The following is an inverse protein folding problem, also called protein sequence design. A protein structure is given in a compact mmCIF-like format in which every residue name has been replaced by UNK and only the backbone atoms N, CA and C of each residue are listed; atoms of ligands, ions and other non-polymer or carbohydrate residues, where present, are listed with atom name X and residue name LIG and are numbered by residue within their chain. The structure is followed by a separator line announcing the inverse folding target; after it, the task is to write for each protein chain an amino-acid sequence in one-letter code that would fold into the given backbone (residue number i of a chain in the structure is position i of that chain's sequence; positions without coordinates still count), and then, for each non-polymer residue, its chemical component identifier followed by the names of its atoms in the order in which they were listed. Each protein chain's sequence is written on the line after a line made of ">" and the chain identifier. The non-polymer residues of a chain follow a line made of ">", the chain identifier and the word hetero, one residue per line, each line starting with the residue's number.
data_IF_664199684625
#
_entry.id   IF_664199684625
#
_cell.length_a   1.000
_cell.length_b   1.000
_cell.length_c   1.000
_cell.angle_alpha   90.00
_cell.angle_beta   90.00
_cell.angle_gamma   90.00
#
_symmetry.space_group_name_H-M   'P 1'
#
loop_
_entity.id
_entity.type
_entity.pdbx_description
1 polymer ?
#
# COMPACT_ATOMS: atom_id res chain seq x y z
N UNK A 1 -9.21 -9.79 -17.06
CA UNK A 1 -8.48 -11.16 -16.73
C UNK A 1 -7.01 -10.69 -15.46
N UNK A 2 -6.32 -9.85 -16.47
CA UNK A 2 -5.17 -9.72 -15.62
C UNK A 2 -5.35 -8.29 -14.03
N UNK A 3 -6.32 -7.67 -14.59
CA UNK A 3 -6.75 -6.39 -13.40
C UNK A 3 -7.30 -7.71 -11.76
N UNK A 4 -7.92 -8.56 -12.20
CA UNK A 4 -8.67 -9.17 -11.11
C UNK A 4 -7.52 -10.25 -10.40
N UNK A 5 -6.44 -10.83 -11.07
CA UNK A 5 -5.17 -11.48 -10.64
C UNK A 5 -4.34 -10.54 -9.76
N UNK A 6 -4.22 -8.90 -10.13
CA UNK A 6 -3.56 -8.27 -9.13
C UNK A 6 -4.42 -7.97 -7.69
N UNK A 7 -5.72 -7.29 -7.91
CA UNK A 7 -6.49 -7.61 -6.77
C UNK A 7 -6.44 -8.87 -5.98
N UNK A 8 -6.57 -10.01 -6.09
CA UNK A 8 -6.70 -11.36 -5.51
C UNK A 8 -4.98 -11.44 -5.02
N UNK A 9 -3.93 -11.00 -5.29
CA UNK A 9 -3.03 -10.80 -4.75
C UNK A 9 -2.53 -9.69 -3.95
N UNK A 10 -3.27 -8.60 -4.12
CA UNK A 10 -2.87 -7.25 -3.19
C UNK A 10 -3.68 -7.87 -1.38
N UNK A 11 -2.64 -6.90 -0.59
CA UNK A 11 -3.24 -7.12 0.67
C UNK A 11 -4.72 -6.34 0.89
N UNK A 12 -5.66 -6.89 1.61
CA UNK A 12 -6.96 -6.42 1.88
C UNK A 12 -7.14 -6.61 3.06
N UNK A 13 -8.07 -5.81 4.24
CA UNK A 13 -8.16 -5.98 5.27
C UNK A 13 -7.40 -5.18 6.42
N UNK A 14 -6.90 -4.87 7.32
CA UNK A 14 -6.45 -4.79 8.18
C UNK A 14 -6.18 -3.27 8.40
N UNK A 15 -6.82 -2.30 7.52
CA UNK A 15 -7.01 -1.46 7.56
C UNK A 15 -6.79 -0.48 6.30
N UNK A 16 -6.23 -1.96 5.26
CA UNK A 16 -6.33 -1.60 3.55
C UNK A 16 -7.59 -2.29 2.90
N UNK A 17 -8.69 -0.98 2.92
CA UNK A 17 -9.86 -1.73 2.63
C UNK A 17 -10.66 -0.78 1.61
N UNK A 18 -9.91 0.29 1.23
CA UNK A 18 -10.47 0.75 -0.53
C UNK A 18 -9.93 -0.35 -1.69
N UNK A 19 -10.58 0.46 -2.59
CA UNK A 19 -10.32 -0.21 -4.06
C UNK A 19 -9.14 0.12 -4.41
N UNK A 20 -8.34 -0.89 -4.98
CA UNK A 20 -6.85 -0.56 -5.73
C UNK A 20 -6.89 0.68 -6.88
N UNK A 21 -6.44 0.85 -7.34
CA UNK A 21 -6.06 1.28 -8.54
C UNK A 21 -4.88 1.21 -8.58
N UNK A 22 -4.40 0.43 -10.05
CA UNK A 22 -3.08 0.14 -10.68
C UNK A 22 -3.07 0.80 -11.79
N UNK A 23 -1.58 1.13 -12.17
CA UNK A 23 -0.98 1.95 -13.16
C UNK A 23 0.44 0.47 -13.51
N UNK A 24 0.15 -0.14 -14.64
CA UNK A 24 1.24 -1.24 -15.47
C UNK A 24 2.18 0.05 -16.30
N UNK A 25 3.53 -0.44 -16.26
CA UNK A 25 4.61 0.73 -16.62
C UNK A 25 5.40 -0.54 -17.09
N UNK A 26 6.25 -0.06 -18.00
CA UNK A 26 7.16 -1.14 -18.59
C UNK A 26 7.89 -2.18 -17.74
N UNK A 27 8.42 -1.15 -16.70
CA UNK A 27 9.41 -2.12 -15.55
C UNK A 27 8.87 -2.36 -14.27
N UNK A 28 7.61 -1.69 -14.27
CA UNK A 28 7.15 -1.26 -12.91
C UNK A 28 5.82 -1.52 -12.82
N UNK A 29 4.65 -1.79 -11.92
CA UNK A 29 3.63 -1.47 -11.42
C UNK A 29 3.32 -0.62 -10.16
N UNK A 30 2.57 0.52 -10.26
CA UNK A 30 1.98 1.43 -9.55
C UNK A 30 0.91 1.14 -8.61
N UNK A 31 0.48 0.47 -7.43
CA UNK A 31 -0.69 0.51 -7.12
C UNK A 31 -1.16 1.42 -5.89
N UNK A 32 -2.15 1.94 -5.82
CA UNK A 32 -2.77 3.10 -5.22
C UNK A 32 -3.62 2.92 -4.19
N UNK A 33 -3.64 3.09 -2.75
CA UNK A 33 -5.02 2.99 -2.07
C UNK A 33 -4.88 4.04 -0.58
N UNK A 34 -5.71 3.52 0.32
CA UNK A 34 -5.60 4.33 1.69
C UNK A 34 -5.73 3.60 2.54
N UNK A 35 -5.39 4.13 3.66
CA UNK A 35 -5.22 3.13 5.16
C UNK A 35 -5.71 3.49 5.72
N UNK A 36 -7.29 3.00 6.59
CA UNK A 36 -8.02 3.17 7.75
C UNK A 36 -7.10 3.00 8.70
N UNK A 37 -7.11 4.30 9.41
CA UNK A 37 -5.81 3.94 10.89
C UNK A 37 -7.00 4.25 11.82
N UNK A 38 -6.97 3.39 12.94
CA UNK A 38 -7.83 3.60 14.18
C UNK A 38 -6.62 3.61 15.29
N UNK A 39 -7.35 4.34 16.23
CA UNK A 39 -6.49 4.69 17.50
C UNK A 39 -6.54 3.74 18.44
N UNK A 40 -5.63 4.08 19.57
CA UNK A 40 -5.96 2.78 20.81
C UNK A 40 -6.94 2.18 21.03
N UNK A 41 -8.11 3.24 21.00
CA UNK A 41 -9.24 3.23 21.72
C UNK A 41 -10.37 1.91 20.62
N UNK A 42 -9.67 1.92 19.25
CA UNK A 42 -10.51 1.35 18.41
C UNK A 42 -11.74 1.98 17.56
N UNK A 43 -11.14 3.60 17.74
CA UNK A 43 -11.74 4.47 16.56
C UNK A 43 -10.95 4.79 15.29
N UNK A 44 -12.14 4.84 13.65
CA UNK A 44 -10.99 5.64 13.49
C UNK A 44 -10.94 6.62 13.76
N UNK A 45 -9.60 7.18 12.97
CA UNK A 45 -9.01 8.93 13.71
C UNK A 45 -8.41 9.38 12.42
N UNK A 46 -7.55 8.41 11.04
CA UNK A 46 -7.02 9.23 10.27
C UNK A 46 -7.40 8.19 8.71
N UNK A 47 -7.06 9.01 8.00
CA UNK A 47 -7.46 7.97 6.35
C UNK A 47 -5.87 8.39 6.05
N UNK A 48 -4.88 7.29 5.78
CA UNK A 48 -3.77 8.14 5.15
C UNK A 48 -3.74 7.48 3.47
N UNK A 49 -3.73 8.28 1.96
CA UNK A 49 -3.26 7.83 1.16
C UNK A 49 -2.12 7.28 0.70
N UNK A 50 -2.22 6.32 0.07
CA UNK A 50 -0.35 5.63 -0.03
C UNK A 50 -0.55 5.52 -1.72
N UNK A 51 0.62 5.04 -2.17
CA UNK A 51 0.76 3.85 -3.17
C UNK A 51 2.16 3.31 -3.56
N UNK A 52 2.13 2.06 -3.89
CA UNK A 52 3.18 0.84 -3.54
C UNK A 52 3.67 0.85 -4.90
N UNK A 53 4.87 0.98 -5.41
CA UNK A 53 5.45 0.91 -6.46
C UNK A 53 6.49 -0.31 -6.41
N UNK A 54 6.23 -1.52 -7.60
CA UNK A 54 6.83 -2.75 -7.78
C UNK A 54 7.78 -2.38 -8.62
N UNK A 55 9.30 -2.69 -8.25
CA UNK A 55 10.31 -2.94 -9.52
C UNK A 55 10.61 -4.29 -9.38
N UNK A 56 11.34 -4.71 -10.17
CA UNK A 56 12.53 -6.09 -9.97
C UNK A 56 13.55 -6.00 -9.14
N UNK A 57 13.66 -4.73 -8.48
CA UNK A 57 14.73 -4.62 -7.26
C UNK A 57 14.30 -4.39 -6.10
N UNK A 58 12.78 -3.83 -6.12
CA UNK A 58 12.30 -2.97 -4.65
C UNK A 58 10.63 -2.95 -4.93
N UNK A 59 10.63 -2.37 -3.77
CA UNK A 59 8.92 -2.14 -3.61
C UNK A 59 9.67 -0.82 -2.91
N UNK A 60 9.10 -0.10 -2.92
CA UNK A 60 8.65 1.76 -2.88
C UNK A 60 7.28 2.22 -2.18
N UNK A 61 7.54 2.21 -0.88
CA UNK A 61 5.75 3.09 -0.34
C UNK A 61 6.25 4.73 -0.16
N UNK A 62 4.72 5.48 -1.00
CA UNK A 62 4.79 6.49 -0.80
C UNK A 62 3.58 7.02 -0.14
N UNK A 63 3.47 7.83 0.81
CA UNK A 63 2.20 8.34 1.00
C UNK A 63 2.08 9.69 0.90
N UNK A 64 1.05 9.90 0.38
CA UNK A 64 0.64 11.29 -0.28
C UNK A 64 -0.68 12.06 0.76
N UNK A 65 -0.42 13.32 0.15
CA UNK A 65 -0.81 14.83 1.22
C UNK A 65 -1.54 14.33 2.56
N UNK A 66 0.05 14.09 2.96
CA UNK A 66 -0.09 14.15 4.96
C UNK A 66 0.24 15.47 5.32
N UNK A 67 -0.32 15.83 6.35
CA UNK A 67 0.12 16.63 7.09
C UNK A 67 1.64 16.85 8.19
N UNK A 68 2.12 17.65 8.56
CA UNK A 68 3.63 17.49 9.43
C UNK A 68 3.09 16.40 10.63
N UNK A 69 1.92 16.18 11.58
CA UNK A 69 1.91 15.79 12.33
C UNK A 69 0.75 13.64 11.95
N UNK A 70 0.63 14.08 10.95
CA UNK A 70 0.12 12.63 10.24
C UNK A 70 1.10 11.98 9.85
N UNK A 71 2.25 12.27 8.80
CA UNK A 71 4.04 12.11 9.16
C UNK A 71 4.58 11.63 10.24
N UNK A 72 4.31 12.33 11.57
CA UNK A 72 4.87 11.76 12.91
C UNK A 72 4.19 10.61 13.15
N UNK A 73 2.93 10.73 12.68
CA UNK A 73 2.02 9.68 13.59
C UNK A 73 2.39 8.25 12.57
N UNK A 74 2.44 8.43 11.66
CA UNK A 74 2.73 7.03 10.75
C UNK A 74 4.14 6.39 11.15
N UNK A 75 5.34 7.58 11.49
CA UNK A 75 6.59 6.68 11.98
C UNK A 75 6.52 6.42 13.15
N UNK A 76 5.54 7.15 13.96
CA UNK A 76 5.91 6.89 15.65
C UNK A 76 4.76 5.59 15.85
N UNK A 77 3.70 5.15 15.31
CA UNK A 77 3.14 3.74 15.25
C UNK A 77 3.68 2.62 14.45
N UNK A 78 4.80 3.05 13.65
CA UNK A 78 5.49 1.87 12.91
C UNK A 78 4.58 1.22 11.56
N UNK A 79 3.70 2.21 10.95
CA UNK A 79 2.56 1.99 9.93
C UNK A 79 3.49 1.66 8.45
N UNK A 80 4.29 2.88 8.35
CA UNK A 80 5.30 2.53 7.53
C UNK A 80 6.09 0.83 7.47
N UNK A 81 6.77 0.95 8.32
CA UNK A 81 7.24 -0.49 8.11
C UNK A 81 6.46 -1.91 8.13
N UNK A 82 4.80 -1.65 8.79
CA UNK A 82 3.96 -2.86 8.47
C UNK A 82 3.56 -2.62 7.08
N UNK A 83 3.43 -1.49 6.14
CA UNK A 83 2.86 -1.61 5.27
C UNK A 83 4.19 -1.76 3.88
N UNK A 84 5.04 -1.60 4.31
CA UNK A 84 6.14 -1.88 3.14
C UNK A 84 6.38 -3.51 4.01
N UNK A 85 6.44 -4.36 4.77
CA UNK A 85 6.28 -5.59 4.90
C UNK A 85 5.19 -6.34 4.02
N UNK A 86 4.19 -5.70 4.47
CA UNK A 86 2.94 -6.62 3.72
C UNK A 86 3.38 -6.45 2.10
N UNK A 87 3.71 -5.56 1.41
CA UNK A 87 3.92 -5.47 0.40
C UNK A 87 4.97 -5.67 -0.45
N UNK A 88 5.98 -6.13 0.52
CA UNK A 88 7.03 -6.87 -0.01
C UNK A 88 6.96 -8.26 -0.05
N UNK A 89 5.92 -8.77 0.68
CA UNK A 89 5.86 -10.30 0.38
C UNK A 89 4.75 -10.53 -1.11
N UNK A 90 4.00 -9.33 -1.42
CA UNK A 90 3.49 -9.93 -2.62
C UNK A 90 4.17 -9.49 -3.62
N UNK A 91 5.21 -9.03 -3.48
CA UNK A 91 6.37 -8.42 -4.70
C UNK A 91 6.37 -9.37 -5.97
N UNK A 92 6.76 -10.30 -5.79
CA UNK A 92 7.30 -11.57 -7.01
C UNK A 92 5.90 -12.30 -7.91
N UNK A 93 4.74 -12.22 -6.70
CA UNK A 93 3.70 -12.83 -7.16
C UNK A 93 2.84 -11.25 -8.43
N UNK A 94 3.09 -10.23 -7.77
CA UNK A 94 2.48 -8.46 -8.70
C UNK A 94 3.61 -8.70 -9.97
N UNK A 95 4.61 -9.08 -10.01
CA UNK A 95 5.75 -8.82 -10.88
C UNK A 95 5.61 -10.12 -12.01
N UNK A 96 5.21 -11.15 -11.38
CA UNK A 96 4.73 -12.39 -12.61
C UNK A 96 3.50 -12.26 -13.22
N UNK A 97 2.38 -11.67 -13.09
CA UNK A 97 1.48 -11.03 -13.22
C UNK A 97 1.52 -9.79 -14.29
N UNK A 98 2.71 -8.99 -14.29
CA UNK A 98 3.01 -8.49 -15.36
C UNK A 98 3.57 -8.88 -16.21
N UNK A 99 4.76 -9.60 -15.75
CA UNK A 99 5.56 -9.72 -17.62
C UNK A 99 4.80 -10.86 -18.00
#
# INVERSE_FOLDING_TARGET
>A
MKMQRYIDLLPHGSGVNYDYKIKEGKNKITVYNKYDYMDENGYYDDIFPFSVTFTAENVTLHFHNLTRWQYKKIEHNGLRDYLEEIFYDVREKVLKVGA
#
